data_IF_041774169502
#
_entry.id   IF_041774169502
#
_cell.length_a   1.000
_cell.length_b   1.000
_cell.length_c   1.000
_cell.angle_alpha   90.00
_cell.angle_beta   90.00
_cell.angle_gamma   90.00
#
_symmetry.space_group_name_H-M   'P 1'
#
loop_
_entity.id
_entity.type
_entity.pdbx_description
1 polymer ?
#
# COMPACT_ATOMS: atom_id res chain seq x y z
N UNK A 1 -5.69 -22.00 31.26
CA UNK A 1 -6.25 -21.18 30.33
C UNK A 1 -5.63 -20.41 29.61
N UNK A 2 -4.95 -20.52 28.85
CA UNK A 2 -4.80 -19.29 27.74
C UNK A 2 -5.60 -18.51 26.95
N UNK A 3 -6.25 -17.26 27.35
CA UNK A 3 -6.75 -16.55 26.23
C UNK A 3 -5.65 -15.50 26.47
N UNK A 4 -5.76 -15.32 24.44
CA UNK A 4 -5.84 -15.68 23.12
C UNK A 4 -5.46 -14.95 22.07
N UNK A 5 -5.41 -15.89 21.04
CA UNK A 5 -4.81 -14.88 19.68
C UNK A 5 -5.57 -14.18 18.96
N UNK A 6 -5.67 -12.85 19.60
CA UNK A 6 -6.71 -12.05 18.93
C UNK A 6 -6.94 -12.05 17.30
N UNK A 7 -7.54 -12.87 17.32
CA UNK A 7 -7.81 -12.80 16.16
C UNK A 7 -7.57 -12.05 14.81
N UNK A 8 -6.71 -11.75 14.05
CA UNK A 8 -6.55 -10.90 12.92
C UNK A 8 -7.63 -11.11 11.62
N UNK A 9 -8.75 -9.92 11.74
CA UNK A 9 -9.50 -10.48 10.78
C UNK A 9 -9.52 -9.13 9.30
N UNK A 10 -8.77 -9.57 8.01
CA UNK A 10 -8.77 -8.80 7.38
C UNK A 10 -10.14 -9.04 6.14
N UNK A 11 -10.80 -7.93 5.91
CA UNK A 11 -12.42 -7.42 5.28
C UNK A 11 -12.20 -6.52 4.10
N UNK A 12 -12.61 -6.27 2.90
CA UNK A 12 -12.57 -5.33 1.81
C UNK A 12 -13.65 -4.73 3.04
N UNK A 13 -13.38 -3.09 3.12
CA UNK A 13 -14.48 -2.00 3.10
C UNK A 13 -14.51 -1.07 2.49
N UNK A 14 -15.65 0.13 3.03
CA UNK A 14 -15.74 1.19 2.37
C UNK A 14 -14.84 2.51 1.68
N UNK A 15 -14.67 2.98 1.04
CA UNK A 15 -13.71 4.51 1.29
C UNK A 15 -14.11 5.09 2.57
N UNK A 16 -15.53 5.28 2.89
CA UNK A 16 -15.75 6.48 3.95
C UNK A 16 -15.37 5.29 5.28
N UNK A 17 -15.24 3.84 5.02
CA UNK A 17 -14.50 3.52 6.37
C UNK A 17 -13.15 3.39 6.89
N UNK A 18 -12.43 3.43 5.91
CA UNK A 18 -10.90 3.95 5.61
C UNK A 18 -10.77 5.46 6.15
N UNK A 19 -11.14 6.46 6.02
CA UNK A 19 -10.95 7.92 5.83
C UNK A 19 -10.65 8.08 7.51
N UNK A 20 -11.23 7.58 8.87
CA UNK A 20 -11.33 8.01 9.84
C UNK A 20 -9.20 7.55 10.70
N UNK A 21 -9.16 6.18 9.91
CA UNK A 21 -7.68 6.05 10.65
C UNK A 21 -7.01 6.82 9.51
N UNK A 22 -7.21 6.81 8.38
CA UNK A 22 -6.11 7.34 7.54
C UNK A 22 -5.58 8.94 7.80
N UNK A 23 -6.80 9.60 8.24
CA UNK A 23 -6.70 11.09 9.14
C UNK A 23 -5.99 10.91 10.08
N UNK A 24 -6.34 10.16 11.11
CA UNK A 24 -5.73 9.86 12.54
C UNK A 24 -4.08 9.87 12.45
N UNK A 25 -3.50 8.49 11.15
CA UNK A 25 -2.57 8.36 11.37
C UNK A 25 -1.64 8.79 10.45
N UNK A 26 -2.00 9.49 9.41
CA UNK A 26 -1.35 10.27 8.08
C UNK A 26 -1.46 11.59 8.19
N UNK A 27 -2.58 11.92 8.32
CA UNK A 27 -2.56 13.75 8.43
C UNK A 27 -3.85 14.35 9.25
N UNK A 28 -3.49 14.19 10.91
CA UNK A 28 -4.62 14.20 11.97
C UNK A 28 -4.60 15.62 12.23
N UNK A 29 -4.20 16.55 11.23
CA UNK A 29 -4.38 17.87 11.89
C UNK A 29 -5.05 18.55 9.94
N UNK A 30 -5.52 17.59 9.20
CA UNK A 30 -6.45 17.97 7.84
C UNK A 30 -7.31 17.53 8.17
N UNK A 31 -8.51 18.56 7.72
CA UNK A 31 -9.40 17.85 7.44
C UNK A 31 -10.16 16.72 6.47
N UNK A 32 -11.24 15.92 7.09
CA UNK A 32 -11.15 14.53 6.44
C UNK A 32 -11.83 14.64 4.96
N UNK A 33 -12.72 15.08 4.43
CA UNK A 33 -12.58 15.87 2.66
C UNK A 33 -10.97 16.51 1.99
N UNK A 34 -10.26 16.69 3.30
CA UNK A 34 -8.67 16.24 1.99
C UNK A 34 -8.17 14.88 2.54
N UNK A 35 -8.49 14.50 3.30
CA UNK A 35 -7.46 12.88 3.38
C UNK A 35 -8.24 12.31 2.28
N UNK A 36 -9.39 12.31 1.33
CA UNK A 36 -9.74 11.12 0.71
C UNK A 36 -9.28 11.98 -0.74
N UNK A 37 -9.12 10.61 -1.70
CA UNK A 37 -8.53 10.53 -2.94
C UNK A 37 -9.42 11.31 -4.09
N UNK A 38 -9.35 12.02 -4.64
CA UNK A 38 -10.32 11.61 -6.26
C UNK A 38 -10.38 10.38 -6.79
N UNK A 39 -9.05 9.74 -6.91
CA UNK A 39 -9.30 7.95 -7.33
C UNK A 39 -9.75 6.98 -6.34
N UNK A 40 -10.01 7.53 -5.09
CA UNK A 40 -10.76 6.46 -4.13
C UNK A 40 -11.88 5.42 -4.76
N UNK A 41 -12.41 5.61 -5.35
CA UNK A 41 -13.70 5.09 -5.96
C UNK A 41 -12.74 3.95 -6.91
N UNK A 42 -11.83 3.59 -7.58
CA UNK A 42 -10.88 2.90 -8.42
C UNK A 42 -10.90 2.05 -7.79
N UNK A 43 -10.26 2.42 -6.41
CA UNK A 43 -9.35 1.03 -5.56
C UNK A 43 -10.06 0.26 -4.96
N UNK A 44 -9.15 -0.51 -4.56
CA UNK A 44 -9.74 -1.99 -3.55
C UNK A 44 -8.89 -1.65 -2.17
N UNK A 45 -10.09 -1.69 -1.01
CA UNK A 45 -9.33 -1.69 0.59
C UNK A 45 -9.88 -2.16 1.08
N UNK A 46 -8.80 -2.71 2.15
CA UNK A 46 -8.82 -3.62 2.85
C UNK A 46 -8.97 -3.10 4.55
N UNK A 47 -9.26 -3.14 5.66
CA UNK A 47 -8.96 -3.18 6.60
C UNK A 47 -8.84 -4.45 7.42
N UNK A 48 -7.84 -4.44 8.66
CA UNK A 48 -7.94 -5.40 9.55
C UNK A 48 -8.14 -5.17 10.77
N UNK A 49 -9.24 -5.94 11.19
CA UNK A 49 -9.94 -6.12 12.78
C UNK A 49 -9.18 -6.94 13.95
N UNK A 50 -9.24 -6.24 14.95
CA UNK A 50 -9.01 -7.28 16.16
C UNK A 50 -10.44 -7.97 16.33
N UNK A 51 -10.35 -8.68 17.09
CA UNK A 51 -11.49 -9.74 18.00
C UNK A 51 -12.30 -8.32 18.93
N UNK A 52 -13.33 -8.19 18.84
CA UNK A 52 -14.18 -7.42 19.73
C UNK A 52 -14.08 -5.67 19.18
N UNK A 53 -13.56 -5.55 17.89
CA UNK A 53 -13.72 -4.41 17.46
C UNK A 53 -14.05 -3.87 16.39
N UNK A 54 -15.41 -3.01 16.15
CA UNK A 54 -15.78 -2.46 15.04
C UNK A 54 -15.23 -1.87 13.88
N UNK A 55 -13.76 -1.01 14.26
CA UNK A 55 -13.45 -0.32 13.60
C UNK A 55 -11.97 -1.04 12.77
N UNK A 56 -11.68 -0.31 12.27
CA UNK A 56 -9.98 -1.08 11.43
C UNK A 56 -9.00 -0.67 12.21
N UNK A 57 -7.84 -1.57 12.57
CA UNK A 57 -7.13 -1.11 13.08
C UNK A 57 -5.43 -0.58 12.32
N UNK A 58 -6.30 -1.25 10.97
CA UNK A 58 -5.06 -1.13 10.27
C UNK A 58 -5.95 -0.40 8.81
N UNK A 59 -5.69 0.12 7.85
CA UNK A 59 -5.97 0.05 6.84
C UNK A 59 -5.07 0.22 5.48
N UNK A 60 -5.59 -0.45 4.54
CA UNK A 60 -4.22 -0.29 3.11
C UNK A 60 -5.33 -0.25 1.86
N UNK A 61 -5.11 0.37 1.08
CA UNK A 61 -5.79 0.66 -0.24
C UNK A 61 -5.08 0.28 -1.96
N UNK A 62 -5.36 -0.31 -2.52
CA UNK A 62 -4.89 -0.88 -3.84
C UNK A 62 -5.46 -0.26 -4.70
N UNK A 63 -4.84 -0.04 -6.11
CA UNK A 63 -4.79 0.51 -7.03
C UNK A 63 -4.41 0.31 -8.39
N UNK A 64 -5.02 -0.37 -9.33
CA UNK A 64 -3.96 -0.29 -11.27
C UNK A 64 -3.43 1.07 -11.49
N UNK A 65 -2.25 0.70 -11.46
CA UNK A 65 -1.69 1.94 -11.41
C UNK A 65 0.08 1.97 -12.45
N UNK A 66 0.43 2.02 -13.13
CA UNK A 66 1.35 1.74 -14.12
C UNK A 66 2.74 2.37 -13.40
N UNK A 67 3.82 1.80 -13.12
CA UNK A 67 5.13 1.95 -12.98
C UNK A 67 6.07 2.91 -14.05
N UNK A 68 5.32 2.89 -15.15
CA UNK A 68 6.29 3.41 -16.34
C UNK A 68 5.56 4.87 -16.54
N UNK A 69 4.47 5.58 -15.57
CA UNK A 69 4.57 6.84 -15.70
C UNK A 69 5.63 7.72 -14.98
N UNK A 70 6.44 6.95 -14.13
CA UNK A 70 7.96 7.60 -13.42
C UNK A 70 8.91 6.81 -13.92
N UNK A 71 9.09 6.27 -14.95
CA UNK A 71 10.39 5.89 -15.78
C UNK A 71 11.20 6.65 -16.98
N UNK A 72 9.78 7.84 -17.49
CA UNK A 72 9.85 8.52 -19.08
C UNK A 72 10.45 9.51 -18.47
N UNK A 73 10.58 10.29 -17.58
CA UNK A 73 11.34 11.49 -17.42
C UNK A 73 13.09 11.17 -17.43
N UNK A 74 13.31 10.48 -18.65
CA UNK A 74 14.62 10.87 -19.30
C UNK A 74 14.92 11.94 -20.53
N UNK A 75 15.47 12.88 -20.48
CA UNK A 75 15.15 14.11 -21.15
C UNK A 75 15.36 14.15 -22.61
N UNK A 76 14.91 12.49 -23.18
CA UNK A 76 14.83 12.52 -24.97
C UNK A 76 13.26 12.86 -25.39
N UNK A 77 13.66 13.92 -25.91
CA UNK A 77 12.47 15.07 -26.89
C UNK A 77 11.93 13.59 -28.06
N UNK A 78 12.46 12.83 -28.17
CA UNK A 78 11.77 11.93 -29.10
C UNK A 78 11.18 10.51 -28.96
N UNK A 79 10.23 10.25 -27.30
CA UNK A 79 9.75 9.10 -26.62
C UNK A 79 8.20 9.33 -26.84
N UNK A 80 8.29 9.13 -27.97
CA UNK A 80 6.24 8.94 -28.28
C UNK A 80 5.64 8.30 -27.36
N UNK A 81 5.23 8.56 -26.47
CA UNK A 81 4.67 7.90 -25.22
C UNK A 81 3.62 7.66 -25.43
N UNK A 82 3.38 6.06 -25.94
CA UNK A 82 2.27 5.11 -26.02
C UNK A 82 2.31 4.82 -25.17
N UNK A 83 1.39 5.17 -24.08
CA UNK A 83 1.21 4.65 -22.55
C UNK A 83 0.02 3.57 -22.82
N UNK A 84 0.57 2.39 -23.23
CA UNK A 84 -0.13 1.07 -23.09
C UNK A 84 -0.61 0.79 -21.18
N UNK A 85 -1.60 1.44 -21.28
CA UNK A 85 -1.96 0.66 -19.99
C UNK A 85 -1.17 -0.69 -19.26
N UNK A 86 -0.19 -0.54 -18.65
CA UNK A 86 0.42 -2.15 -18.18
C UNK A 86 -0.24 -2.47 -17.08
N UNK A 87 -1.23 -2.64 -17.32
CA UNK A 87 -2.43 -3.79 -16.04
C UNK A 87 -1.43 -4.78 -15.25
N UNK A 88 -0.21 -4.90 -15.86
CA UNK A 88 0.78 -5.95 -14.97
C UNK A 88 1.15 -5.20 -13.47
N UNK A 89 0.68 -4.14 -12.89
CA UNK A 89 0.91 -3.10 -12.19
C UNK A 89 0.03 -2.43 -11.71
N UNK A 90 0.47 -2.91 -9.99
CA UNK A 90 -0.85 -1.98 -9.21
C UNK A 90 0.38 -1.66 -7.95
N UNK A 91 -0.70 -0.46 -7.13
CA UNK A 91 0.09 0.25 -6.49
C UNK A 91 -0.54 0.48 -5.20
N UNK A 92 0.18 0.29 -4.07
CA UNK A 92 -1.01 0.49 -2.47
C UNK A 92 -0.11 1.79 -2.40
N UNK A 93 -1.12 2.34 -1.72
CA UNK A 93 -1.68 3.44 -0.97
C UNK A 93 -2.29 3.53 0.31
N UNK A 94 -2.17 4.74 1.04
CA UNK A 94 -3.05 4.96 2.34
C UNK A 94 -2.33 4.07 3.38
N UNK A 95 -1.33 3.41 2.90
CA UNK A 95 -1.35 2.56 4.45
C UNK A 95 -1.09 2.63 5.83
N UNK A 96 -1.99 2.60 6.53
CA UNK A 96 -1.81 3.32 8.16
C UNK A 96 -2.28 1.91 8.94
N UNK A 97 -1.91 2.22 10.43
CA UNK A 97 -1.90 1.24 11.50
C UNK A 97 -1.79 2.16 12.42
N UNK A 98 -3.12 1.73 13.57
CA UNK A 98 -2.68 2.45 14.43
C UNK A 98 -1.91 2.41 15.67
N UNK A 99 -1.17 3.98 16.00
CA UNK A 99 -0.04 3.84 16.67
C UNK A 99 0.53 2.90 17.67
N UNK A 100 -0.67 2.53 18.52
CA UNK A 100 -0.84 1.95 19.88
C UNK A 100 -0.63 0.23 19.79
N UNK A 101 -1.15 0.33 18.68
CA UNK A 101 -1.06 -1.03 18.20
C UNK A 101 0.17 -1.64 16.96
N UNK A 102 1.10 -0.56 16.81
CA UNK A 102 2.27 -1.26 15.74
C UNK A 102 3.15 -1.93 16.64
N UNK A 103 3.85 -2.54 15.83
CA UNK A 103 4.73 -3.58 16.30
C UNK A 103 4.24 -4.63 16.80
N UNK A 104 2.72 -5.49 16.09
CA UNK A 104 2.16 -6.70 16.21
C UNK A 104 1.82 -7.38 14.97
N UNK A 105 2.63 -7.12 14.41
CA UNK A 105 2.41 -8.10 13.26
C UNK A 105 1.34 -7.32 12.30
N UNK A 106 0.38 -6.75 12.70
CA UNK A 106 -0.60 -6.52 12.36
C UNK A 106 -0.66 -5.63 10.96
N UNK A 107 0.23 -4.60 10.93
CA UNK A 107 0.34 -4.52 9.10
C UNK A 107 1.00 -4.96 8.27
N UNK A 108 1.88 -6.14 9.00
CA UNK A 108 2.67 -7.53 7.91
C UNK A 108 1.56 -8.18 7.58
N UNK A 109 0.71 -8.62 7.99
CA UNK A 109 -0.32 -9.36 8.19
C UNK A 109 -1.51 -8.87 6.39
N UNK A 110 -1.52 -7.55 7.34
CA UNK A 110 -2.43 -6.41 6.20
C UNK A 110 -1.83 -6.21 4.42
N UNK A 111 -0.38 -6.02 4.58
CA UNK A 111 0.58 -5.98 3.36
C UNK A 111 0.38 -7.39 2.73
N UNK A 112 1.28 -8.25 3.43
CA UNK A 112 0.97 -9.87 3.02
C UNK A 112 -0.34 -10.15 1.97
N UNK A 113 -1.37 -9.49 2.99
CA UNK A 113 -2.75 -10.48 2.25
C UNK A 113 -3.22 -8.99 0.95
N UNK A 114 -2.57 -7.72 0.64
CA UNK A 114 -3.02 -6.79 -0.49
C UNK A 114 -1.82 -7.05 -1.47
N UNK A 115 -0.77 -7.54 -1.27
CA UNK A 115 0.26 -8.06 -2.23
C UNK A 115 -0.20 -8.93 -2.78
N UNK A 116 -1.00 -10.44 -1.81
CA UNK A 116 -1.64 -11.35 -2.70
C UNK A 116 -2.71 -11.41 -3.32
N UNK A 117 -3.85 -10.51 -2.87
CA UNK A 117 -4.90 -9.72 -3.75
C UNK A 117 -4.44 -9.23 -4.80
N UNK A 118 -3.53 -8.24 -5.08
CA UNK A 118 -2.82 -7.83 -6.07
C UNK A 118 -2.47 -9.07 -7.15
N UNK A 119 -1.25 -9.85 -6.41
CA UNK A 119 -1.22 -10.81 -7.64
C UNK A 119 -2.20 -12.04 -7.68
N UNK A 120 -3.66 -12.54 -7.39
CA UNK A 120 -4.12 -12.92 -8.04
C UNK A 120 -5.39 -12.87 -8.58
N UNK A 121 -5.88 -12.02 -7.98
CA UNK A 121 -7.25 -11.13 -8.23
C UNK A 121 -6.94 -10.27 -9.21
N UNK A 122 -5.89 -9.36 -9.23
CA UNK A 122 -5.57 -8.34 -10.24
C UNK A 122 -4.60 -8.69 -11.36
N UNK A 123 -4.44 -9.80 -11.03
CA UNK A 123 -3.31 -10.39 -12.29
C UNK A 123 -1.85 -9.32 -12.14
N UNK A 124 -1.92 -8.61 -10.84
CA UNK A 124 -0.21 -7.77 -11.18
C UNK A 124 0.65 -8.85 -10.72
N UNK A 125 1.88 -8.35 -12.31
CA UNK A 125 3.41 -8.90 -11.83
C UNK A 125 4.26 -8.32 -10.66
N UNK A 126 4.27 -6.49 -10.51
CA UNK A 126 4.34 -5.78 -9.56
C UNK A 126 3.65 -4.75 -9.00
N UNK A 127 4.14 -5.10 -7.67
CA UNK A 127 3.30 -4.01 -6.80
C UNK A 127 4.39 -2.91 -5.97
N UNK A 128 3.54 -2.01 -6.25
CA UNK A 128 4.54 -0.26 -5.97
C UNK A 128 3.64 0.14 -4.74
N UNK A 129 4.87 0.96 -4.31
CA UNK A 129 4.04 2.12 -3.77
C UNK A 129 5.24 3.58 -3.46
N UNK A 130 4.95 4.53 -3.10
CA UNK A 130 5.53 5.59 -2.44
C UNK A 130 5.80 5.69 -0.51
N UNK A 131 7.42 4.81 -0.12
CA UNK A 131 7.27 4.66 1.08
C UNK A 131 8.07 5.96 1.38
N UNK A 132 7.80 6.57 2.53
CA UNK A 132 8.55 7.19 3.43
C UNK A 132 10.24 6.62 3.32
N UNK A 133 10.35 7.62 3.53
CA UNK A 133 12.23 7.10 3.49
C UNK A 133 12.15 6.67 4.56
N UNK A 134 11.72 7.38 5.81
CA UNK A 134 11.79 6.60 7.19
C UNK A 134 11.27 5.63 7.97
N UNK A 135 10.44 4.46 6.49
CA UNK A 135 9.95 3.51 7.05
C UNK A 135 10.44 2.54 5.77
N UNK A 136 11.45 3.14 4.79
CA UNK A 136 12.00 2.43 3.51
C UNK A 136 12.36 0.27 4.02
N UNK A 137 12.72 1.04 5.04
CA UNK A 137 14.09 -0.60 5.71
C UNK A 137 12.98 -1.67 6.02
N UNK A 138 11.41 -0.98 6.40
CA UNK A 138 10.88 -1.81 7.35
C UNK A 138 9.57 -2.97 5.84
N UNK A 139 9.88 -2.05 4.63
CA UNK A 139 8.97 -2.74 3.33
C UNK A 139 10.38 -3.61 2.74
N UNK A 140 11.65 -3.24 2.59
CA UNK A 140 12.86 -4.29 2.63
C UNK A 140 12.66 -5.39 3.38
N UNK A 141 12.57 -5.10 4.42
CA UNK A 141 12.42 -6.57 5.61
C UNK A 141 10.83 -7.12 4.96
N UNK A 142 10.24 -7.14 4.35
CA UNK A 142 8.92 -7.68 3.93
C UNK A 142 9.30 -7.62 1.88
N UNK A 143 10.62 -8.01 1.33
CA UNK A 143 10.55 -7.95 0.01
C UNK A 143 10.51 -6.99 -1.08
N UNK A 144 10.22 -5.48 -0.49
CA UNK A 144 10.15 -4.81 -1.35
C UNK A 144 11.81 -4.11 -1.50
N UNK A 145 11.94 -3.59 -2.88
CA UNK A 145 13.47 -2.99 -3.20
C UNK A 145 12.78 -1.81 -3.49
N UNK A 146 13.76 -0.68 -3.64
CA UNK A 146 13.98 0.97 -3.75
C UNK A 146 14.37 0.61 -5.32
N UNK A 147 13.24 1.50 -6.64
CA UNK A 147 13.83 2.42 -7.13
C UNK A 147 13.40 3.38 -7.86
N UNK A 148 14.46 4.15 -8.83
CA UNK A 148 14.72 5.65 -9.12
C UNK A 148 15.01 6.79 -7.98
N UNK A 149 14.74 7.60 -8.46
CA UNK A 149 14.97 8.56 -7.51
C UNK A 149 14.45 9.19 -5.82
N UNK A 150 15.01 9.57 -4.86
CA UNK A 150 14.04 10.27 -4.11
C UNK A 150 13.63 11.62 -4.25
N UNK A 151 12.60 11.54 -3.79
CA UNK A 151 11.75 12.87 -3.98
C UNK A 151 10.78 13.40 -3.04
N UNK A 152 10.46 14.39 -3.12
CA UNK A 152 9.50 15.29 -1.53
C UNK A 152 8.23 15.34 -1.60
N UNK A 153 7.12 15.13 -1.10
CA UNK A 153 5.77 15.62 -0.58
C UNK A 153 6.39 16.85 0.70
N UNK A 154 5.54 18.04 0.64
CA UNK A 154 5.99 19.26 1.35
C UNK A 154 6.99 18.42 2.27
N UNK A 155 7.13 18.22 3.51
CA UNK A 155 8.40 18.40 3.78
C UNK A 155 8.91 17.21 4.54
N UNK A 156 8.61 15.78 3.98
CA UNK A 156 8.36 14.50 4.16
C UNK A 156 9.39 14.18 2.37
N UNK A 157 10.50 13.40 2.61
CA UNK A 157 11.01 12.69 2.08
C UNK A 157 10.30 11.07 1.27
N UNK A 158 10.34 11.09 0.68
CA UNK A 158 10.01 9.47 -0.13
C UNK A 158 10.72 8.81 -1.18
N UNK A 159 10.72 7.57 -1.13
CA UNK A 159 11.53 6.69 -2.17
C UNK A 159 10.57 5.70 -2.97
N UNK A 160 10.56 5.57 -4.33
CA UNK A 160 9.78 4.21 -4.56
C UNK A 160 9.78 3.19 -4.40
N UNK A 161 9.38 2.41 -3.98
CA UNK A 161 9.62 0.93 -3.31
C UNK A 161 8.74 -0.07 -4.13
N UNK A 162 8.83 -1.21 -4.84
CA UNK A 162 8.36 -2.48 -5.41
C UNK A 162 9.08 -3.71 -4.96
N UNK A 163 7.82 -4.68 -5.22
CA UNK A 163 7.90 -6.16 -5.41
C UNK A 163 7.08 -6.83 -6.47
N UNK A 164 8.38 -7.81 -7.76
CA UNK A 164 8.06 -8.06 -8.70
C UNK A 164 7.56 -9.20 -8.22
N UNK A 165 6.75 -10.14 -8.52
CA UNK A 165 6.03 -11.56 -8.29
C UNK A 165 7.08 -12.60 -9.31
N UNK A 166 7.43 -11.77 -10.09
CA UNK A 166 8.10 -13.09 -11.47
C UNK A 166 9.40 -13.38 -10.86
N UNK A 167 9.98 -12.63 -9.83
CA UNK A 167 11.37 -13.02 -9.28
C UNK A 167 11.46 -14.53 -8.38
N UNK A 168 10.16 -15.19 -8.46
CA UNK A 168 10.12 -15.90 -7.23
C UNK A 168 9.25 -17.21 -7.76
N UNK A 169 9.71 -18.56 -7.79
CA UNK A 169 8.08 -19.32 -8.18
C UNK A 169 7.63 -19.74 -7.18
N UNK A 170 6.22 -19.81 -7.47
CA UNK A 170 5.40 -19.87 -6.45
C UNK A 170 5.23 -21.19 -5.67
N UNK A 171 6.31 -21.39 -4.45
CA UNK A 171 6.21 -22.61 -3.66
C UNK A 171 6.07 -21.58 -1.94
N UNK A 172 4.97 -21.56 -1.97
CA UNK A 172 4.44 -20.74 -0.27
C UNK A 172 5.37 -19.90 1.02
N UNK A 173 4.36 -18.99 1.47
CA UNK A 173 4.82 -17.69 2.07
C UNK A 173 5.80 -17.15 1.90
N UNK A 174 5.11 -15.85 1.58
CA UNK A 174 6.40 -14.05 2.20
C UNK A 174 5.65 -14.22 3.53
#
# INVERSE_FOLDING_TARGET
>A
MVLDSSSLIILPITVDQTLPLRQEVLWPSLPIEKVKLPEDSNGWHFGAFLDGTEEAVAVISIFREPVATYLTKSNDHNAGTKQLLDTSTARFRKFACKATLQGRGIGTQLLQHALNFARTELGAKTVWCDARTATSQWYEKRGLTPFGDRFFKGPVEYVRMRIDFDAFPIDGKI
#
